data_IF_266984484845
#
_entry.id   IF_266984484845
#
_cell.length_a   1.000
_cell.length_b   1.000
_cell.length_c   1.000
_cell.angle_alpha   90.00
_cell.angle_beta   90.00
_cell.angle_gamma   90.00
#
_symmetry.space_group_name_H-M   'P 1'
#
loop_
_entity.id
_entity.type
_entity.pdbx_description
1 polymer ?
#
# COMPACT_ATOMS: atom_id res chain seq x y z
N UNK A 1 -0.54 39.03 9.74
CA UNK A 1 0.73 38.01 8.78
C UNK A 1 -0.11 37.16 7.94
N UNK A 2 -0.55 36.97 7.15
CA UNK A 2 -1.56 35.83 6.23
C UNK A 2 -1.06 34.60 5.99
N UNK A 3 -1.03 33.86 6.91
CA UNK A 3 -1.09 32.55 6.84
C UNK A 3 -1.49 31.73 5.66
N UNK A 4 -0.16 31.18 4.93
CA UNK A 4 -0.37 30.52 3.34
C UNK A 4 -1.42 29.19 4.09
N UNK A 5 -2.58 28.75 3.77
CA UNK A 5 -2.83 27.48 4.10
C UNK A 5 -1.82 26.21 3.48
N UNK A 6 -1.25 25.75 4.69
CA UNK A 6 0.05 24.43 4.63
C UNK A 6 -1.01 23.87 2.95
N UNK A 7 -0.01 24.29 1.80
CA UNK A 7 -0.78 23.70 0.05
C UNK A 7 -0.47 22.10 0.16
N UNK A 8 0.26 21.63 1.19
CA UNK A 8 0.68 20.23 1.30
C UNK A 8 -0.57 19.46 2.21
N UNK A 9 -1.01 19.96 2.83
CA UNK A 9 -2.02 19.51 3.72
C UNK A 9 -3.72 19.48 3.02
N UNK A 10 -3.72 21.26 2.29
CA UNK A 10 -5.14 21.29 1.53
C UNK A 10 -4.53 19.99 0.17
N UNK A 11 -3.91 19.42 -0.29
CA UNK A 11 -3.76 18.54 -1.36
C UNK A 11 -3.91 17.00 -0.55
N UNK A 12 -3.42 17.07 0.26
CA UNK A 12 -4.02 15.85 1.18
C UNK A 12 -5.17 15.97 1.14
N UNK A 13 -6.31 16.74 1.68
CA UNK A 13 -7.43 16.56 2.07
C UNK A 13 -8.39 16.43 0.80
N UNK A 14 -8.26 17.14 -0.40
CA UNK A 14 -8.05 17.24 -1.82
C UNK A 14 -7.94 15.49 -2.28
N UNK A 15 -6.67 15.00 -2.43
CA UNK A 15 -7.02 13.53 -2.23
C UNK A 15 -8.05 12.35 -1.45
N UNK A 16 -8.29 13.14 0.13
CA UNK A 16 -9.38 12.35 0.40
C UNK A 16 -10.62 12.37 0.13
N UNK A 17 -10.89 13.59 -0.14
CA UNK A 17 -12.47 14.19 -0.96
C UNK A 17 -12.20 13.27 -2.57
N UNK A 18 -11.77 12.89 -3.29
CA UNK A 18 -11.48 12.20 -4.28
C UNK A 18 -11.26 10.82 -4.02
N UNK A 19 -10.88 10.08 -3.18
CA UNK A 19 -10.47 8.60 -2.64
C UNK A 19 -12.07 8.63 -1.77
N UNK A 20 -13.19 9.65 -1.51
CA UNK A 20 -14.11 9.43 -0.77
C UNK A 20 -15.49 9.01 -1.76
N UNK A 21 -15.20 9.64 -3.26
CA UNK A 21 -16.09 9.89 -4.50
C UNK A 21 -15.45 8.58 -5.49
N UNK A 22 -14.56 7.96 -4.99
CA UNK A 22 -14.22 6.78 -5.86
C UNK A 22 -13.24 7.40 -7.15
N UNK A 23 -13.05 8.40 -6.72
CA UNK A 23 -12.22 9.42 -8.19
C UNK A 23 -10.79 9.09 -7.52
N UNK A 24 -10.21 7.74 -8.22
CA UNK A 24 -9.30 7.08 -7.85
C UNK A 24 -7.92 7.46 -9.13
N UNK A 25 -8.34 7.87 -10.36
CA UNK A 25 -7.23 8.53 -11.23
C UNK A 25 -6.85 9.60 -11.24
N UNK A 26 -7.93 10.52 -10.74
CA UNK A 26 -7.93 12.05 -10.36
C UNK A 26 -7.06 11.86 -9.37
N UNK A 27 -7.46 11.09 -8.33
CA UNK A 27 -6.73 10.79 -6.94
C UNK A 27 -4.93 10.72 -6.89
N UNK A 28 -5.22 9.81 -8.15
CA UNK A 28 -3.65 9.60 -8.41
C UNK A 28 -2.70 11.10 -8.74
N UNK A 29 -3.36 11.47 -9.79
CA UNK A 29 -2.75 12.50 -10.80
C UNK A 29 -2.34 13.69 -9.37
N UNK A 30 -3.20 13.83 -8.57
CA UNK A 30 -2.87 14.81 -7.54
C UNK A 30 -1.53 13.96 -6.55
N UNK A 31 -1.52 12.82 -5.88
CA UNK A 31 -0.83 12.10 -5.85
C UNK A 31 0.63 12.31 -6.19
N UNK A 32 0.56 12.38 -7.64
CA UNK A 32 2.10 12.62 -8.60
C UNK A 32 2.76 13.94 -8.22
N UNK A 33 1.52 14.54 -8.21
CA UNK A 33 2.24 16.31 -7.88
C UNK A 33 2.48 16.82 -6.60
N UNK A 34 2.14 16.24 -5.37
CA UNK A 34 2.17 15.87 -4.21
C UNK A 34 3.47 14.99 -4.16
N UNK A 35 4.11 14.24 -4.43
CA UNK A 35 5.47 13.22 -4.74
C UNK A 35 6.52 13.87 -5.12
N UNK A 36 5.85 14.52 -6.23
CA UNK A 36 7.06 15.40 -7.09
C UNK A 36 7.57 16.87 -6.50
N UNK A 37 6.66 17.26 -5.60
CA UNK A 37 6.27 17.96 -4.35
C UNK A 37 7.55 17.82 -3.34
N UNK A 38 7.52 16.79 -2.72
CA UNK A 38 8.07 16.09 -1.58
C UNK A 38 9.38 15.81 -1.80
N UNK A 39 9.85 15.53 -3.11
CA UNK A 39 11.38 15.01 -3.70
C UNK A 39 11.87 16.55 -4.12
N UNK A 40 11.33 17.45 -4.34
CA UNK A 40 12.05 18.59 -4.46
C UNK A 40 12.45 19.28 -3.64
N UNK A 41 11.90 19.09 -2.21
CA UNK A 41 11.69 19.78 -0.75
C UNK A 41 12.44 18.91 0.33
N UNK A 42 12.95 17.98 -0.83
CA UNK A 42 13.88 16.96 0.73
C UNK A 42 12.71 17.01 1.99
N UNK A 43 11.50 16.69 1.33
CA UNK A 43 10.49 16.03 2.91
C UNK A 43 11.15 15.25 3.66
N UNK A 44 10.54 14.39 4.74
CA UNK A 44 10.91 13.48 5.46
C UNK A 44 10.67 12.19 4.43
N UNK A 45 11.69 11.07 4.80
CA UNK A 45 11.37 10.34 4.21
C UNK A 45 10.22 8.82 4.03
N UNK A 46 9.78 9.34 5.01
CA UNK A 46 8.36 8.54 6.02
C UNK A 46 7.21 9.26 4.96
N UNK A 47 7.43 10.48 4.87
CA UNK A 47 6.12 10.99 3.89
C UNK A 47 6.63 10.67 2.78
N UNK A 48 7.40 10.51 1.98
CA UNK A 48 7.43 10.09 0.30
C UNK A 48 6.96 8.71 0.57
N UNK A 49 7.73 8.20 1.73
CA UNK A 49 6.81 6.12 1.55
C UNK A 49 5.68 6.19 1.52
N UNK A 50 5.06 7.16 2.63
CA UNK A 50 3.33 7.01 2.59
C UNK A 50 2.37 7.68 1.03
N UNK A 51 3.43 8.75 0.49
CA UNK A 51 2.75 8.87 -0.88
C UNK A 51 2.73 8.08 -2.13
N UNK A 52 3.94 7.01 -1.94
CA UNK A 52 4.05 5.89 -2.34
C UNK A 52 3.10 4.82 -2.29
N UNK A 53 3.15 4.61 -0.92
CA UNK A 53 1.80 3.18 -0.58
C UNK A 53 0.74 3.81 -0.99
N UNK A 54 0.53 5.43 -0.58
CA UNK A 54 -1.05 5.52 -1.15
C UNK A 54 -1.24 5.60 -2.56
N UNK A 55 -0.09 5.76 -3.67
CA UNK A 55 -0.51 6.09 -4.90
C UNK A 55 -0.31 4.28 -5.48
N UNK A 56 0.07 3.40 -4.89
CA UNK A 56 0.12 2.20 -5.14
C UNK A 56 -1.33 1.77 -5.02
N UNK A 57 -2.27 2.07 -3.63
CA UNK A 57 -3.56 1.75 -3.54
C UNK A 57 -4.41 2.39 -4.57
N UNK A 58 -4.56 3.33 -4.91
CA UNK A 58 -5.01 3.86 -5.65
C UNK A 58 -4.72 3.39 -6.89
N UNK A 59 -3.37 3.04 -7.40
CA UNK A 59 -3.62 2.46 -8.61
C UNK A 59 -4.21 0.93 -8.89
N UNK A 60 -3.95 0.24 -7.49
CA UNK A 60 -5.06 -1.14 -7.11
C UNK A 60 -6.51 -1.05 -7.69
N UNK A 61 -6.88 0.26 -6.93
CA UNK A 61 -7.95 0.88 -6.81
C UNK A 61 -9.10 0.48 -8.01
N UNK A 62 -7.61 1.61 -9.23
CA UNK A 62 -8.13 1.94 -10.78
C UNK A 62 -8.07 0.51 -11.67
N UNK A 63 -7.33 0.13 -11.08
CA UNK A 63 -7.09 -1.08 -12.06
C UNK A 63 -5.74 -1.31 -12.67
N UNK A 64 -5.06 -0.61 -12.53
CA UNK A 64 -3.51 -0.66 -13.06
C UNK A 64 -2.94 -1.53 -11.92
N UNK A 65 -2.89 -2.74 -12.30
CA UNK A 65 -2.58 -3.55 -11.48
C UNK A 65 -1.27 -4.46 -11.50
N UNK A 66 -0.44 -4.25 -12.48
CA UNK A 66 0.43 -3.93 -13.15
C UNK A 66 1.50 -3.30 -12.15
N UNK A 67 1.51 -1.99 -12.89
CA UNK A 67 2.39 -0.45 -12.26
C UNK A 67 2.18 -0.59 -10.50
N UNK A 68 0.56 -0.83 -10.03
CA UNK A 68 0.62 -1.04 -8.48
C UNK A 68 1.73 -2.69 -8.06
N UNK A 69 1.82 -3.49 -8.71
CA UNK A 69 2.76 -4.64 -8.19
C UNK A 69 3.95 -4.45 -8.98
N UNK A 70 4.38 -3.66 -9.33
CA UNK A 70 5.88 -2.67 -9.71
C UNK A 70 6.14 -1.99 -8.49
N UNK A 71 5.64 -1.22 -8.47
CA UNK A 71 6.22 -0.13 -7.22
C UNK A 71 6.01 -1.32 -5.52
N UNK A 72 5.04 -1.86 -5.41
CA UNK A 72 5.49 -2.86 -4.65
C UNK A 72 6.07 -3.40 -4.10
N UNK A 73 7.14 -4.32 -5.66
CA UNK A 73 8.36 -4.69 -5.92
C UNK A 73 9.22 -3.79 -5.68
N UNK A 74 9.41 -2.85 -6.19
CA UNK A 74 10.54 -1.66 -5.38
C UNK A 74 10.23 -1.54 -3.99
N UNK A 75 9.28 -1.51 -3.51
CA UNK A 75 9.35 -1.29 -2.14
C UNK A 75 9.98 -2.27 -1.12
N UNK A 76 9.53 -3.16 -1.86
CA UNK A 76 10.07 -4.09 -0.88
C UNK A 76 11.49 -4.14 -1.13
N UNK A 77 12.09 -4.05 -2.51
CA UNK A 77 13.68 -4.06 -2.63
C UNK A 77 14.55 -3.19 -1.74
N UNK A 78 13.55 -2.26 -1.32
CA UNK A 78 14.36 -1.04 0.22
C UNK A 78 14.47 -1.32 0.69
N UNK A 79 13.53 -2.50 1.69
CA UNK A 79 14.04 -3.47 2.89
C UNK A 79 15.20 -4.33 2.54
N UNK A 80 15.16 -4.97 1.35
CA UNK A 80 16.18 -5.75 1.28
C UNK A 80 17.38 -5.77 0.97
N UNK A 81 17.84 -4.66 1.02
CA UNK A 81 18.68 -3.71 0.49
C UNK A 81 19.21 -2.92 1.32
N UNK A 82 18.95 -2.89 2.97
CA UNK A 82 19.30 -2.48 4.09
C UNK A 82 20.15 -3.46 4.68
N UNK A 83 21.29 -3.63 5.25
CA UNK A 83 22.28 -4.02 5.89
C UNK A 83 22.45 -4.62 7.00
N UNK A 84 21.44 -3.84 7.92
CA UNK A 84 21.09 -4.05 9.33
C UNK A 84 19.99 -5.09 9.38
N UNK A 85 19.66 -5.64 10.41
CA UNK A 85 18.68 -6.24 10.74
C UNK A 85 17.31 -5.45 11.00
N UNK A 86 16.06 -5.57 10.12
CA UNK A 86 15.06 -5.09 10.21
C UNK A 86 14.79 -4.24 11.44
N UNK A 87 13.66 -3.17 12.32
CA UNK A 87 13.46 -2.98 13.37
C UNK A 87 11.79 -3.54 13.54
N UNK A 88 11.37 -4.44 14.23
CA UNK A 88 10.55 -4.38 14.08
C UNK A 88 9.36 -4.20 13.09
N UNK A 89 9.25 -2.79 13.22
CA UNK A 89 8.05 -1.80 12.72
C UNK A 89 7.98 -1.85 10.91
N UNK A 90 9.30 -2.00 10.74
CA UNK A 90 9.94 -2.36 9.44
C UNK A 90 9.42 -3.65 8.75
N UNK A 91 9.50 -4.55 9.60
CA UNK A 91 9.72 -6.49 9.49
C UNK A 91 8.09 -6.44 9.52
N UNK A 92 7.01 -5.63 10.07
CA UNK A 92 5.72 -5.57 10.36
C UNK A 92 5.45 -4.87 8.94
N UNK A 93 5.90 -4.11 8.34
CA UNK A 93 5.85 -3.29 6.96
C UNK A 93 6.38 -4.07 5.91
N UNK A 94 7.42 -4.78 5.95
CA UNK A 94 7.89 -5.67 4.98
C UNK A 94 6.46 -6.25 4.84
N UNK A 95 6.18 -7.86 5.79
CA UNK A 95 4.82 -8.33 5.67
C UNK A 95 3.66 -7.91 5.23
N UNK A 96 3.62 -6.47 5.04
CA UNK A 96 2.24 -6.02 4.75
C UNK A 96 2.49 -6.08 3.46
N UNK A 97 3.76 -5.59 2.99
CA UNK A 97 3.79 -5.28 1.47
C UNK A 97 3.84 -6.92 0.59
N UNK A 98 4.38 -7.58 1.38
CA UNK A 98 4.36 -9.03 0.78
C UNK A 98 2.80 -9.98 0.45
N UNK A 99 1.89 -9.28 1.71
CA UNK A 99 0.50 -9.51 1.26
C UNK A 99 0.01 -9.03 0.37
N UNK A 100 0.04 -7.64 0.21
CA UNK A 100 -0.25 -7.43 -0.95
C UNK A 100 0.38 -7.24 -2.07
N UNK A 101 1.77 -7.64 -2.22
CA UNK A 101 2.05 -8.23 -3.27
C UNK A 101 1.46 -9.66 -3.89
N UNK A 102 1.45 -10.52 -2.48
CA UNK A 102 0.07 -12.04 -3.35
C UNK A 102 -0.98 -11.48 -3.22
N UNK A 103 -1.93 -10.28 -3.04
CA UNK A 103 -2.59 -9.98 -3.79
C UNK A 103 -3.09 -9.46 -5.33
N UNK A 104 -2.05 -8.32 -5.39
CA UNK A 104 -1.87 -8.32 -6.81
C UNK A 104 -1.62 -9.52 -7.86
N UNK A 105 -0.83 -10.32 -8.04
CA UNK A 105 -0.09 -11.43 -8.49
C UNK A 105 -1.57 -12.67 -8.33
N UNK A 106 -1.94 -12.62 -7.62
CA UNK A 106 -3.96 -12.83 -7.52
C UNK A 106 -5.01 -12.30 -8.59
N UNK A 107 -4.74 -11.48 -8.62
CA UNK A 107 -5.33 -10.29 -9.36
C UNK A 107 -4.81 -10.36 -10.75
N UNK A 108 -3.61 -10.26 -11.08
CA UNK A 108 -3.30 -10.53 -12.22
C UNK A 108 -3.00 -11.61 -12.54
N UNK A 109 -3.87 -13.00 -12.60
CA UNK A 109 -3.27 -14.68 -12.26
C UNK A 109 -2.38 -15.38 -12.58
N UNK A 110 -1.66 -14.53 -12.36
CA UNK A 110 -0.21 -15.00 -11.88
C UNK A 110 0.46 -16.43 -10.68
N UNK A 111 -0.79 -17.35 -10.66
CA UNK A 111 -1.05 -18.21 -9.86
C UNK A 111 0.40 -18.80 -9.71
N UNK A 112 1.53 -19.12 -9.87
CA UNK A 112 2.77 -19.97 -9.75
C UNK A 112 3.72 -18.85 -9.12
N UNK A 113 3.54 -17.65 -9.02
CA UNK A 113 4.45 -16.65 -8.29
C UNK A 113 3.30 -16.39 -6.87
N UNK A 114 1.99 -16.43 -6.94
CA UNK A 114 1.33 -16.04 -5.41
C UNK A 114 1.80 -17.71 -4.89
N UNK A 115 1.48 -18.44 -5.07
CA UNK A 115 2.24 -19.58 -4.75
C UNK A 115 3.24 -19.52 -4.12
N UNK A 116 4.67 -18.97 -4.44
CA UNK A 116 5.68 -18.99 -4.18
C UNK A 116 5.55 -18.09 -2.84
N UNK A 117 5.06 -16.72 -3.10
CA UNK A 117 4.91 -15.76 -2.34
C UNK A 117 4.30 -16.12 -1.57
N UNK A 118 2.98 -17.00 -1.29
CA UNK A 118 2.63 -17.45 0.16
C UNK A 118 3.54 -18.02 1.35
N UNK A 119 4.79 -18.74 0.72
CA UNK A 119 5.65 -19.96 1.37
C UNK A 119 6.23 -18.66 1.63
N UNK A 120 7.07 -17.54 0.61
CA UNK A 120 7.58 -16.80 1.49
C UNK A 120 7.76 -15.63 2.42
N UNK A 121 6.24 -15.35 2.33
CA UNK A 121 5.62 -14.45 3.44
C UNK A 121 5.98 -15.58 5.19
N UNK A 122 5.88 -16.58 5.10
CA UNK A 122 6.03 -17.35 5.78
C UNK A 122 7.32 -17.37 6.90
N UNK A 123 8.43 -17.23 5.63
CA UNK A 123 9.40 -17.49 5.88
C UNK A 123 10.12 -16.10 6.97
N UNK A 124 9.40 -15.25 6.22
CA UNK A 124 9.81 -13.96 7.14
C UNK A 124 8.99 -13.92 8.36
N UNK A 125 8.36 -14.69 9.11
CA UNK A 125 7.51 -14.75 10.34
C UNK A 125 8.20 -15.47 11.03
N UNK A 126 7.96 -15.02 12.61
CA UNK A 126 8.50 -15.81 13.51
C UNK A 126 6.98 -16.87 14.02
N UNK A 127 7.35 -18.00 14.32
CA UNK A 127 6.06 -18.77 14.96
C UNK A 127 5.22 -18.97 15.10
N UNK A 128 4.81 -17.68 16.04
CA UNK A 128 4.07 -17.41 16.46
C UNK A 128 3.31 -15.96 15.15
N UNK A 129 3.42 -15.63 14.18
CA UNK A 129 3.14 -14.76 13.17
C UNK A 129 2.75 -15.79 12.13
N UNK A 130 3.63 -16.90 11.88
CA UNK A 130 3.34 -17.96 11.19
C UNK A 130 1.72 -18.61 11.25
N UNK A 131 1.45 -19.23 12.55
CA UNK A 131 0.09 -19.12 13.02
C UNK A 131 -0.84 -18.27 12.93
N UNK A 132 -1.10 -17.40 12.76
CA UNK A 132 -1.63 -16.18 12.96
C UNK A 132 -1.88 -15.65 11.21
N UNK A 133 -0.89 -15.48 10.51
CA UNK A 133 -0.71 -15.40 9.03
C UNK A 133 -1.41 -16.51 8.27
N UNK A 134 -1.29 -17.52 8.56
CA UNK A 134 -1.58 -19.07 7.51
C UNK A 134 -2.79 -18.73 7.35
N UNK A 135 -4.31 -18.23 8.21
CA UNK A 135 -5.44 -18.61 8.07
C UNK A 135 -5.52 -17.58 6.99
N UNK A 136 -5.02 -16.51 6.90
CA UNK A 136 -5.26 -15.07 6.07
C UNK A 136 -4.39 -15.82 4.83
N UNK A 137 -3.72 -16.17 4.43
CA UNK A 137 -3.14 -16.45 3.39
C UNK A 137 -3.77 -17.77 2.53
N UNK A 138 -4.46 -18.38 3.38
CA UNK A 138 -5.06 -19.76 2.76
C UNK A 138 -6.55 -18.95 2.38
N UNK A 139 -6.99 -18.08 3.03
CA UNK A 139 -8.32 -17.29 2.50
C UNK A 139 -7.77 -16.19 1.49
N UNK A 140 -6.70 -16.09 1.38
CA UNK A 140 -6.24 -15.01 0.03
C UNK A 140 -6.08 -16.05 -1.14
N UNK A 141 -6.14 -16.99 -0.66
CA UNK A 141 -5.53 -17.87 -2.21
C UNK A 141 -6.56 -18.62 -2.70
N UNK A 142 -7.86 -18.63 -2.37
CA UNK A 142 -9.20 -18.78 -2.90
C UNK A 142 -9.60 -17.91 -3.71
N UNK A 143 -9.36 -16.56 -3.82
CA UNK A 143 -9.71 -16.09 -4.74
C UNK A 143 -9.04 -16.19 -6.32
N UNK A 144 -9.47 -15.80 -7.01
CA UNK A 144 -9.06 -15.53 -8.45
C UNK A 144 -8.75 -13.65 -9.25
N UNK A 145 -8.55 -14.02 -10.32
CA UNK A 145 -8.63 -12.47 -10.70
C UNK A 145 -10.16 -11.97 -11.23
N UNK A 146 -10.85 -13.44 -11.58
CA UNK A 146 -12.13 -12.99 -11.57
C UNK A 146 -13.34 -12.35 -10.22
N UNK A 147 -12.47 -12.81 -9.20
CA UNK A 147 -13.36 -12.37 -8.19
C UNK A 147 -12.15 -11.02 -7.34
N UNK A 148 -11.62 -10.16 -8.12
CA UNK A 148 -11.23 -9.24 -7.64
C UNK A 148 -11.56 -8.28 -6.64
N UNK A 149 -12.55 -7.66 -6.91
CA UNK A 149 -13.60 -6.96 -6.12
C UNK A 149 -13.44 -7.40 -4.47
N UNK A 150 -13.77 -8.98 -4.60
CA UNK A 150 -13.89 -9.87 -3.60
C UNK A 150 -12.70 -9.71 -2.15
N UNK A 151 -11.74 -9.96 -3.35
CA UNK A 151 -10.24 -9.69 -3.02
C UNK A 151 -10.08 -8.68 -2.38
N UNK A 152 -10.59 -7.31 -3.16
CA UNK A 152 -10.18 -6.44 -1.94
C UNK A 152 -10.99 -5.61 -1.16
N UNK A 153 -12.34 -6.50 -0.91
CA UNK A 153 -13.02 -6.27 0.52
C UNK A 153 -12.05 -7.12 1.08
N UNK A 154 -11.31 -7.74 1.24
CA UNK A 154 -10.87 -9.05 2.23
C UNK A 154 -9.71 -8.12 2.07
N UNK A 155 -9.29 -7.25 1.27
CA UNK A 155 -7.82 -6.82 1.91
C UNK A 155 -7.86 -5.90 2.91
N UNK A 156 -9.25 -4.87 2.12
CA UNK A 156 -9.48 -4.04 3.51
C UNK A 156 -9.84 -4.50 5.06
N UNK A 157 -10.85 -5.59 4.81
CA UNK A 157 -11.23 -6.36 6.31
C UNK A 157 -9.71 -6.56 6.99
N UNK A 158 -8.66 -7.30 6.32
CA UNK A 158 -7.57 -7.28 6.89
C UNK A 158 -6.55 -6.17 6.48
N UNK A 159 -6.74 -4.85 6.90
CA UNK A 159 -5.96 -3.84 6.99
C UNK A 159 -4.92 -3.11 5.88
N UNK A 160 -4.80 -3.95 4.62
CA UNK A 160 -3.77 -3.34 3.86
C UNK A 160 -4.18 -2.53 3.37
N UNK A 161 -5.74 -2.02 3.19
CA UNK A 161 -5.81 -0.15 2.48
C UNK A 161 -5.74 0.56 3.66
N UNK A 162 -4.84 0.54 4.86
CA UNK A 162 -5.27 1.35 6.11
C UNK A 162 -4.75 2.64 5.66
N UNK A 163 -4.06 3.22 4.55
CA UNK A 163 -3.78 4.33 4.68
C UNK A 163 -4.64 5.59 4.02
N UNK A 164 -5.22 4.66 2.42
CA UNK A 164 -6.32 5.48 2.25
C UNK A 164 -7.56 5.42 3.21
N UNK A 165 -7.86 4.54 4.03
CA UNK A 165 -9.03 4.44 4.52
C UNK A 165 -8.75 5.51 6.20
N UNK A 166 -7.22 5.72 6.35
CA UNK A 166 -6.76 6.76 7.87
C UNK A 166 -7.00 8.19 6.51
N UNK A 167 -6.37 8.43 5.62
CA UNK A 167 -6.50 9.46 4.75
C UNK A 167 -8.16 10.27 4.41
N UNK A 168 -9.02 9.22 4.27
CA UNK A 168 -10.18 9.48 3.82
C UNK A 168 -11.23 9.89 4.99
N UNK A 169 -10.82 9.34 6.27
CA UNK A 169 -11.23 9.39 7.79
C UNK A 169 -10.61 10.20 8.76
N UNK A 170 -9.78 11.14 8.25
CA UNK A 170 -8.55 11.86 8.90
C UNK A 170 -8.18 13.01 8.34
N UNK A 171 -8.63 12.71 6.64
CA UNK A 171 -7.66 13.80 6.35
C UNK A 171 -5.95 14.12 6.02
N UNK A 172 -5.77 15.25 6.10
CA UNK A 172 -4.44 15.99 6.10
C UNK A 172 -3.56 15.47 7.39
N UNK A 173 -4.35 15.39 8.82
CA UNK A 173 -4.53 14.77 9.93
C UNK A 173 -3.51 13.40 10.09
N UNK A 174 -3.84 12.89 9.01
CA UNK A 174 -3.55 11.26 9.22
C UNK A 174 -1.85 11.62 9.01
N UNK A 175 -1.46 12.31 8.49
CA UNK A 175 -0.07 12.63 7.78
C UNK A 175 0.74 13.87 9.16
N UNK A 176 0.09 14.32 10.09
CA UNK A 176 0.84 15.08 10.76
C UNK A 176 1.84 15.01 12.51
#
# INVERSE_FOLDING_TARGET
>A
MSSQPNRFAYLLDQVASLLKRQQYDTALETLHVLSQAAMQQNLQLILQRYLAELSMECLELCGQLKTALDICEHSIQQYQLQSEPLSTDAQKDLITLELRKLCLLIKLDRRNEASIQSKHILTLCSLKQQISLQPVITRLNRFSSASHIHLTKEQKHIGLFHLSEKLINEGAEAFS
#
